data_IF_693791021007
#
_entry.id   IF_693791021007
#
_cell.length_a   1.000
_cell.length_b   1.000
_cell.length_c   1.000
_cell.angle_alpha   90.00
_cell.angle_beta   90.00
_cell.angle_gamma   90.00
#
_symmetry.space_group_name_H-M   'P 1'
#
loop_
_entity.id
_entity.type
_entity.pdbx_description
1 polymer ?
#
# COMPACT_ATOMS: atom_id res chain seq x y z
N UNK A 1 -10.69 -18.62 -1.31
CA UNK A 1 -10.67 -17.24 -1.09
C UNK A 1 -10.13 -16.67 0.07
N UNK A 2 -9.69 -15.61 -0.17
CA UNK A 2 -8.43 -15.42 0.62
C UNK A 2 -8.59 -15.02 2.69
N UNK A 3 -10.01 -14.30 2.68
CA UNK A 3 -10.38 -13.91 3.30
C UNK A 3 -12.04 -13.78 3.59
N UNK A 4 -12.74 -13.53 5.17
CA UNK A 4 -13.99 -13.65 4.98
C UNK A 4 -14.63 -12.57 4.08
N UNK A 5 -16.25 -12.66 3.24
CA UNK A 5 -16.77 -11.74 2.22
C UNK A 5 -16.83 -10.29 2.97
N UNK A 6 -16.86 -10.08 4.29
CA UNK A 6 -16.64 -8.56 5.04
C UNK A 6 -15.28 -7.70 4.67
N UNK A 7 -13.97 -8.65 4.51
CA UNK A 7 -12.73 -8.01 3.88
C UNK A 7 -12.57 -8.46 2.62
N UNK A 8 -13.39 -9.33 1.85
CA UNK A 8 -13.57 -8.74 0.25
C UNK A 8 -14.36 -7.69 0.24
N UNK A 9 -15.44 -7.57 0.75
CA UNK A 9 -16.46 -6.32 0.14
C UNK A 9 -15.35 -5.17 0.77
N UNK A 10 -14.63 -4.81 2.27
CA UNK A 10 -13.89 -3.46 2.33
C UNK A 10 -13.18 -3.31 1.48
N UNK A 11 -12.13 -4.08 1.00
CA UNK A 11 -10.69 -4.22 -0.31
C UNK A 11 -11.75 -3.72 -1.69
N UNK A 12 -12.55 -4.36 -2.11
CA UNK A 12 -13.70 -3.67 -2.98
C UNK A 12 -13.93 -2.40 -3.21
N UNK A 13 -14.16 -2.04 -1.97
CA UNK A 13 -14.88 -0.78 -1.90
C UNK A 13 -13.66 0.67 -1.70
N UNK A 14 -12.49 -0.42 -1.09
CA UNK A 14 -11.64 0.95 -0.50
C UNK A 14 -10.33 0.52 -1.51
N UNK A 15 -9.76 -0.09 -1.97
CA UNK A 15 -8.56 -0.62 -2.79
C UNK A 15 -8.81 -0.97 -3.98
N UNK A 16 -7.71 -0.81 -5.22
CA UNK A 16 -7.73 -1.51 -6.52
C UNK A 16 -6.73 -2.77 -6.31
N UNK A 17 -7.80 -3.98 -6.60
CA UNK A 17 -7.14 -5.24 -6.69
C UNK A 17 -6.58 -5.97 -7.92
N UNK A 18 -5.36 -6.20 -7.48
CA UNK A 18 -4.52 -7.02 -8.33
C UNK A 18 -4.24 -8.45 -7.80
N UNK A 19 -4.50 -9.26 -8.40
CA UNK A 19 -4.49 -10.55 -8.71
C UNK A 19 -3.49 -11.32 -9.21
N UNK A 20 -2.27 -11.89 -8.51
CA UNK A 20 -1.31 -12.96 -9.72
C UNK A 20 -1.08 -14.21 -9.02
N UNK A 21 -1.43 -15.02 -10.16
CA UNK A 21 -1.31 -16.61 -9.65
C UNK A 21 0.17 -17.18 -9.64
N UNK A 22 0.42 -17.48 -8.51
CA UNK A 22 2.01 -17.36 -8.53
C UNK A 22 2.24 -19.03 -9.54
N UNK A 23 3.28 -19.13 -10.17
CA UNK A 23 3.92 -21.04 -10.38
C UNK A 23 5.23 -21.08 -10.20
N UNK A 24 6.14 -21.52 -9.88
CA UNK A 24 7.64 -21.90 -10.46
C UNK A 24 7.83 -21.36 -11.55
N UNK A 25 7.42 -20.95 -12.63
CA UNK A 25 7.33 -21.03 -13.77
C UNK A 25 7.44 -19.41 -14.35
N UNK A 26 6.42 -18.35 -13.39
CA UNK A 26 6.28 -16.75 -13.84
C UNK A 26 6.72 -15.99 -12.51
N UNK A 27 7.06 -16.68 -11.37
CA UNK A 27 7.80 -16.38 -10.27
C UNK A 27 8.95 -15.47 -10.55
N UNK A 28 10.08 -15.41 -11.54
CA UNK A 28 11.14 -14.58 -12.32
C UNK A 28 10.63 -13.67 -12.99
N UNK A 29 9.49 -13.95 -13.72
CA UNK A 29 8.83 -12.97 -14.45
C UNK A 29 7.77 -11.80 -13.82
N UNK A 30 7.57 -12.27 -12.86
CA UNK A 30 6.41 -11.50 -12.20
C UNK A 30 7.59 -10.37 -11.16
N UNK A 31 8.90 -11.18 -10.70
CA UNK A 31 9.39 -10.13 -10.21
C UNK A 31 10.26 -9.13 -10.68
N UNK A 32 10.74 -9.50 -12.18
CA UNK A 32 11.07 -8.55 -13.40
C UNK A 32 10.36 -7.66 -13.86
N UNK A 33 8.50 -7.72 -13.94
CA UNK A 33 7.73 -6.96 -14.03
C UNK A 33 7.62 -6.08 -12.47
N UNK A 34 8.07 -6.19 -11.69
CA UNK A 34 7.65 -5.60 -10.04
C UNK A 34 8.83 -4.40 -10.66
N UNK A 35 9.80 -5.15 -10.41
CA UNK A 35 11.24 -4.32 -10.37
C UNK A 35 11.08 -3.25 -11.02
N UNK A 36 10.97 -3.72 -12.94
CA UNK A 36 10.54 -2.68 -13.50
C UNK A 36 9.58 -1.76 -13.91
N UNK A 37 8.43 -2.00 -13.07
CA UNK A 37 7.06 -0.87 -13.37
C UNK A 37 6.65 -0.41 -12.01
N UNK A 38 6.74 -1.37 -10.99
CA UNK A 38 6.56 -0.53 -9.45
C UNK A 38 7.94 -0.18 -8.88
N UNK A 39 8.88 -0.63 -8.78
CA UNK A 39 10.11 -0.83 -7.90
C UNK A 39 11.10 -2.17 -7.74
N UNK A 40 12.21 -1.56 -7.37
CA UNK A 40 12.96 -2.63 -6.72
C UNK A 40 13.05 -3.25 -5.20
N UNK A 41 12.19 -1.89 -4.36
CA UNK A 41 12.13 -2.24 -2.93
C UNK A 41 10.69 -3.34 -2.96
N UNK A 42 9.94 -3.07 -3.81
CA UNK A 42 8.78 -4.41 -3.76
C UNK A 42 9.12 -5.49 -4.10
N UNK A 43 9.76 -5.35 -5.55
CA UNK A 43 10.14 -6.56 -5.78
C UNK A 43 11.33 -7.59 -4.63
N UNK A 44 12.02 -7.05 -4.13
CA UNK A 44 12.80 -7.36 -3.09
C UNK A 44 11.92 -7.38 -1.96
N UNK A 45 10.80 -7.37 -1.53
CA UNK A 45 9.69 -7.41 -0.80
C UNK A 45 9.12 -8.76 -0.72
N UNK A 46 8.87 -9.57 -2.24
CA UNK A 46 8.35 -10.28 -2.73
C UNK A 46 9.29 -11.44 -2.67
N UNK A 47 10.25 -11.43 -3.30
CA UNK A 47 11.23 -12.33 -3.04
C UNK A 47 12.29 -12.52 -1.72
N UNK A 48 12.27 -12.05 -0.66
CA UNK A 48 12.64 -12.21 0.56
C UNK A 48 11.26 -13.15 1.52
N UNK A 49 9.90 -12.88 1.28
CA UNK A 49 9.15 -13.17 1.60
C UNK A 49 8.99 -15.04 1.95
N UNK A 50 8.78 -15.72 2.48
CA UNK A 50 8.92 -16.78 3.39
C UNK A 50 7.65 -17.93 2.13
N UNK A 51 7.44 -18.51 1.34
CA UNK A 51 6.85 -19.15 0.49
C UNK A 51 5.76 -20.07 1.74
N UNK A 52 5.95 -20.09 2.75
CA UNK A 52 5.09 -20.39 4.21
C UNK A 52 3.76 -19.23 4.55
N UNK A 53 4.31 -18.07 3.75
CA UNK A 53 3.72 -17.17 4.21
C UNK A 53 2.58 -16.44 3.22
N UNK A 54 2.36 -17.39 2.11
CA UNK A 54 1.58 -16.83 0.91
C UNK A 54 0.35 -17.65 1.33
N UNK A 55 -0.76 -16.73 0.85
CA UNK A 55 -1.04 -16.12 -0.28
C UNK A 55 -0.61 -14.59 0.60
N UNK A 56 0.11 -13.53 -0.27
CA UNK A 56 1.00 -12.41 0.37
C UNK A 56 -0.19 -11.31 -0.12
N UNK A 57 -0.44 -10.29 0.61
CA UNK A 57 -1.51 -9.55 0.12
C UNK A 57 -0.38 -8.24 0.01
N UNK A 58 0.00 -7.25 -0.43
CA UNK A 58 0.79 -6.51 -0.03
C UNK A 58 0.36 -5.23 -0.79
N UNK A 59 0.26 -3.83 0.26
CA UNK A 59 -0.48 -2.73 0.19
C UNK A 59 0.28 -1.98 -0.60
N UNK A 60 0.49 -1.00 -1.56
CA UNK A 60 1.16 -0.64 -2.64
C UNK A 60 0.69 1.28 -2.67
N UNK A 61 1.19 2.18 -2.16
CA UNK A 61 0.51 3.19 -2.19
C UNK A 61 1.80 4.33 -2.92
N UNK A 62 0.95 5.32 -4.42
CA UNK A 62 1.53 6.11 -4.69
C UNK A 62 2.20 7.35 -4.02
N UNK A 63 2.84 8.09 -3.82
CA UNK A 63 3.27 9.10 -3.22
C UNK A 63 4.88 10.00 -3.89
N UNK A 64 4.41 11.20 -4.02
CA UNK A 64 5.43 11.64 -4.96
C UNK A 64 6.35 11.40 -6.48
N UNK A 65 5.63 10.52 -6.70
CA UNK A 65 6.19 9.71 -7.69
C UNK A 65 6.64 8.30 -7.91
N UNK A 66 6.38 8.04 -7.08
CA UNK A 66 7.34 6.73 -5.94
C UNK A 66 6.38 5.71 -5.54
N UNK A 67 6.21 4.65 -6.01
CA UNK A 67 5.64 3.48 -5.59
C UNK A 67 6.08 3.01 -3.99
N UNK A 68 5.21 3.07 -2.72
CA UNK A 68 5.73 2.68 -1.47
C UNK A 68 5.31 1.19 -1.48
N UNK A 69 5.59 0.40 -0.55
CA UNK A 69 4.94 -0.56 0.34
C UNK A 69 4.37 0.11 1.41
N UNK A 70 3.20 -0.09 1.66
CA UNK A 70 2.51 0.30 2.76
C UNK A 70 2.38 -0.44 4.01
N UNK A 71 2.06 -1.71 3.62
CA UNK A 71 2.01 -2.94 4.45
C UNK A 71 2.11 -4.49 3.81
N UNK A 72 2.87 -5.54 4.27
CA UNK A 72 2.66 -6.85 3.68
C UNK A 72 1.52 -7.79 4.74
N UNK A 73 0.70 -8.13 4.24
CA UNK A 73 -0.52 -9.18 5.09
C UNK A 73 -0.39 -10.55 4.55
N UNK A 74 0.51 -11.31 5.52
CA UNK A 74 0.27 -12.68 5.23
C UNK A 74 -0.67 -13.25 5.03
N UNK A 75 -1.31 -14.45 4.50
CA UNK A 75 -2.65 -15.56 4.59
C UNK A 75 -2.73 -15.92 5.62
N UNK A 76 -1.93 -16.17 6.63
CA UNK A 76 -1.95 -16.95 7.94
C UNK A 76 -2.48 -15.90 8.83
N UNK A 77 -2.84 -14.97 8.91
CA UNK A 77 -3.18 -13.43 9.78
C UNK A 77 -4.87 -13.80 9.83
N UNK A 78 -5.04 -13.64 11.02
CA UNK A 78 -6.23 -13.76 10.70
C UNK A 78 -7.08 -12.52 10.35
N UNK A 79 -8.37 -12.65 10.27
CA UNK A 79 -9.63 -11.38 9.56
C UNK A 79 -9.40 -10.00 10.34
N UNK A 80 -9.18 -10.15 12.11
CA UNK A 80 -9.19 -9.13 12.58
C UNK A 80 -8.19 -8.46 12.36
N UNK A 81 -7.15 -8.77 12.37
CA UNK A 81 -5.62 -8.31 12.39
C UNK A 81 -5.31 -8.17 10.72
N UNK A 82 -5.86 -8.66 9.61
CA UNK A 82 -6.08 -7.98 8.58
C UNK A 82 -6.44 -6.92 8.38
N UNK A 83 -8.27 -7.09 9.23
CA UNK A 83 -8.46 -5.84 8.91
C UNK A 83 -7.84 -4.68 9.36
N UNK A 84 -7.44 -4.37 10.63
CA UNK A 84 -6.37 -3.85 11.45
C UNK A 84 -5.47 -3.26 10.20
N UNK A 85 -5.02 -3.92 9.98
CA UNK A 85 -3.57 -3.48 9.16
C UNK A 85 -3.72 -2.94 7.50
N UNK A 86 -5.05 -3.14 6.90
CA UNK A 86 -5.47 -2.42 5.97
C UNK A 86 -6.27 -1.15 6.33
N UNK A 87 -6.37 -1.27 7.60
CA UNK A 87 -7.14 0.53 7.59
C UNK A 87 -6.20 1.26 7.91
N UNK A 88 -5.07 1.25 9.11
CA UNK A 88 -4.30 1.15 8.69
C UNK A 88 -2.99 1.78 7.93
N UNK A 89 -3.32 1.09 6.63
CA UNK A 89 -2.18 1.63 5.61
C UNK A 89 -3.01 2.20 5.03
N UNK A 90 -4.20 2.75 4.73
CA UNK A 90 -5.16 3.54 4.22
C UNK A 90 -4.75 4.72 4.77
N UNK A 91 -5.22 4.73 6.44
CA UNK A 91 -5.43 6.05 7.06
C UNK A 91 -3.47 6.63 6.97
N UNK A 92 -2.55 5.79 6.92
CA UNK A 92 -1.02 6.52 6.82
C UNK A 92 -1.14 6.69 5.06
N UNK A 93 -1.43 6.33 4.28
CA UNK A 93 -1.74 6.65 3.23
C UNK A 93 -2.57 8.33 3.03
N UNK A 94 -3.62 8.16 3.50
CA UNK A 94 -4.39 9.80 3.19
C UNK A 94 -3.81 10.68 4.39
N UNK A 95 -2.99 10.44 5.58
CA UNK A 95 -1.97 11.49 5.81
C UNK A 95 -1.22 12.30 5.65
N UNK A 96 -0.32 11.66 4.19
CA UNK A 96 0.44 12.33 3.37
C UNK A 96 0.03 13.61 2.54
N UNK A 97 -1.17 13.04 1.95
CA UNK A 97 -2.37 14.68 1.56
C UNK A 97 -2.80 15.28 2.35
N UNK A 98 -3.08 15.25 3.58
CA UNK A 98 -3.72 16.37 4.74
C UNK A 98 -2.73 17.11 4.48
N UNK A 99 -2.85 18.50 3.31
CA UNK A 99 -2.44 20.02 3.48
C UNK A 99 -2.26 20.30 5.15
N UNK A 100 -0.99 20.84 5.33
CA UNK A 100 -0.62 21.74 6.66
C UNK A 100 -1.86 22.53 6.97
N UNK A 101 -2.51 22.47 8.18
CA UNK A 101 -3.50 23.44 8.54
C UNK A 101 -2.88 24.95 8.15
N UNK A 102 -3.62 25.41 7.02
CA UNK A 102 -3.51 26.93 6.97
C UNK A 102 -4.36 27.66 7.51
N UNK A 103 -4.96 27.46 8.63
CA UNK A 103 -5.85 28.61 9.24
C UNK A 103 -5.29 29.54 10.11
N UNK A 104 -3.93 29.45 10.10
CA UNK A 104 -3.28 30.38 10.36
C UNK A 104 -2.41 31.59 9.42
N UNK A 105 -2.43 31.03 8.62
CA UNK A 105 -1.40 31.59 7.09
C UNK A 105 -2.41 33.23 7.06
N UNK A 106 -2.80 33.59 7.87
CA UNK A 106 -3.20 35.36 7.40
C UNK A 106 -2.31 36.51 6.85
N UNK A 107 -2.23 36.43 5.49
CA UNK A 107 -1.52 37.35 4.48
C UNK A 107 -2.00 39.09 5.02
N UNK A 108 -1.69 38.54 6.83
CA UNK A 108 -1.94 40.71 7.24
C UNK A 108 -0.58 40.84 7.77
N UNK A 109 0.10 41.19 7.58
CA UNK A 109 1.15 41.79 7.70
C UNK A 109 2.56 42.13 6.61
N UNK A 110 1.99 42.69 5.74
CA UNK A 110 2.73 43.75 4.62
C UNK A 110 2.59 45.01 4.86
N UNK A 111 3.46 45.10 6.15
CA UNK A 111 3.42 47.10 6.47
C UNK A 111 4.05 47.60 4.96
N UNK A 112 3.41 47.79 4.58
CA UNK A 112 4.09 49.33 2.93
C UNK A 112 5.50 49.97 3.84
N UNK A 113 6.19 49.82 4.16
CA UNK A 113 7.83 50.97 3.76
C UNK A 113 7.86 51.49 2.71
N UNK A 114 7.10 52.59 2.56
CA UNK A 114 7.72 53.28 1.42
C UNK A 114 7.23 54.77 1.51
#
# INVERSE_FOLDING_TARGET
VLYSESINTYLAAQFILWKWNLTEDNYHELLTIVATYVGEEVATVIDSSPTELYPLLICLGFDRGQIKVECVIPGIVSDIEAFALLIQARDAFDARFELPDTSGLSLTNISREN
#
